data_IF_273614936819
#
_entry.id   IF_273614936819
#
_cell.length_a   1.000
_cell.length_b   1.000
_cell.length_c   1.000
_cell.angle_alpha   90.00
_cell.angle_beta   90.00
_cell.angle_gamma   90.00
#
_symmetry.space_group_name_H-M   'P 1'
#
loop_
_entity.id
_entity.type
_entity.pdbx_description
1 polymer ?
#
# COMPACT_ATOMS: atom_id res chain seq x y z
N UNK A 1 0.71 -23.35 -9.80
CA UNK A 1 1.79 -22.43 -9.25
C UNK A 1 1.20 -21.02 -10.17
N UNK A 2 0.71 -19.80 -9.87
CA UNK A 2 0.62 -18.88 -10.02
C UNK A 2 1.53 -18.28 -10.59
N UNK A 3 2.05 -17.80 -11.85
CA UNK A 3 3.11 -16.87 -12.39
C UNK A 3 2.83 -15.85 -12.40
N UNK A 4 3.51 -14.31 -12.07
CA UNK A 4 3.89 -13.09 -11.52
C UNK A 4 3.75 -12.47 -10.26
N UNK A 5 2.02 -12.33 -9.39
CA UNK A 5 2.13 -11.48 -8.51
C UNK A 5 2.22 -12.68 -7.42
N UNK A 6 2.82 -12.01 -6.23
CA UNK A 6 2.78 -13.08 -4.98
C UNK A 6 1.01 -12.75 -4.33
N UNK A 7 0.62 -11.55 -4.86
CA UNK A 7 -1.15 -11.85 -4.54
C UNK A 7 -1.37 -10.55 -3.18
N UNK A 8 -0.05 -10.11 -2.55
CA UNK A 8 -0.11 -9.90 -1.33
C UNK A 8 1.23 -8.98 -1.00
N UNK A 9 0.91 -7.50 0.03
CA UNK A 9 1.64 -6.82 0.28
C UNK A 9 2.11 -6.87 2.29
N UNK A 10 3.40 -6.55 2.72
CA UNK A 10 3.61 -6.74 3.92
C UNK A 10 3.32 -5.13 4.62
N UNK A 11 2.50 -5.16 5.42
CA UNK A 11 2.11 -3.73 6.19
C UNK A 11 2.88 -3.64 7.47
N UNK A 12 3.64 -3.06 8.00
CA UNK A 12 4.51 -2.56 8.60
C UNK A 12 4.08 -1.14 9.33
N UNK A 13 3.53 -1.17 10.83
CA UNK A 13 3.49 -0.21 11.24
C UNK A 13 4.38 0.07 12.52
N UNK A 14 5.19 0.95 12.33
CA UNK A 14 5.94 1.39 13.92
C UNK A 14 5.63 1.67 14.87
N UNK A 15 4.77 2.52 14.89
CA UNK A 15 4.47 3.18 15.55
C UNK A 15 3.44 2.22 16.73
N UNK A 16 3.48 1.36 16.60
CA UNK A 16 2.47 -0.02 17.16
C UNK A 16 3.27 -1.76 17.41
N UNK A 17 4.06 -1.41 16.21
CA UNK A 17 5.07 -2.86 16.01
C UNK A 17 3.86 -3.71 15.15
N UNK A 18 3.23 -3.39 14.60
CA UNK A 18 2.20 -4.42 13.81
C UNK A 18 2.54 -4.55 12.52
N UNK A 19 2.71 -6.08 12.55
CA UNK A 19 3.06 -6.43 11.03
C UNK A 19 1.35 -7.40 10.46
N UNK A 20 1.27 -6.83 9.72
CA UNK A 20 0.14 -7.75 8.54
C UNK A 20 0.86 -8.33 7.05
N UNK A 21 0.23 -8.88 7.09
CA UNK A 21 -0.21 -9.55 5.59
C UNK A 21 -1.50 -9.13 4.92
N UNK A 22 -1.29 -8.20 4.06
CA UNK A 22 -2.90 -7.13 2.97
C UNK A 22 -3.13 -7.98 1.71
N UNK A 23 -3.66 -8.46 1.52
CA UNK A 23 -3.87 -8.99 -0.32
C UNK A 23 -4.09 -8.03 -1.26
N UNK A 24 -3.46 -8.11 -1.91
CA UNK A 24 -3.18 -7.32 -3.81
C UNK A 24 -4.42 -8.00 -4.17
N UNK A 25 -5.96 -7.31 -4.43
CA UNK A 25 -6.98 -7.39 -4.96
C UNK A 25 -7.20 -7.39 -6.42
N UNK A 26 -7.59 -7.95 -7.52
CA UNK A 26 -7.93 -7.83 -9.02
C UNK A 26 -8.01 -6.86 -9.19
N UNK A 27 -8.50 -6.00 -8.77
CA UNK A 27 -8.60 -4.74 -9.55
C UNK A 27 -7.56 -3.86 -9.55
N UNK A 28 -6.60 -4.00 -8.46
CA UNK A 28 -5.24 -3.31 -8.49
C UNK A 28 -4.39 -4.19 -9.68
N UNK A 29 -4.56 -5.01 -10.01
CA UNK A 29 -4.04 -5.81 -10.68
C UNK A 29 -3.88 -5.37 -11.77
N UNK A 30 -5.64 -5.40 -12.28
CA UNK A 30 -5.85 -4.87 -13.75
C UNK A 30 -5.73 -3.36 -13.75
N UNK A 31 -5.95 -2.99 -13.11
CA UNK A 31 -5.68 -1.21 -13.30
C UNK A 31 -4.12 -0.81 -13.27
N UNK A 32 -3.45 -1.45 -12.47
CA UNK A 32 -2.00 -0.88 -11.92
C UNK A 32 -1.27 -1.69 -12.96
N UNK A 33 -1.33 -2.78 -12.88
CA UNK A 33 -0.44 -4.07 -13.29
C UNK A 33 0.71 -4.34 -12.16
N UNK A 34 1.68 -3.34 -11.61
CA UNK A 34 2.51 -3.60 -10.60
C UNK A 34 3.77 -2.15 -10.20
N UNK A 35 4.68 -2.47 -9.27
CA UNK A 35 5.47 -1.64 -9.29
C UNK A 35 4.86 -0.14 -8.84
N UNK A 36 5.52 0.79 -9.45
CA UNK A 36 5.10 2.07 -9.26
C UNK A 36 3.36 2.83 -9.04
N UNK A 37 2.69 1.49 -10.05
CA UNK A 37 1.00 1.98 -9.75
C UNK A 37 0.76 1.22 -8.65
N UNK A 38 1.15 0.21 -8.58
CA UNK A 38 0.82 -0.22 -6.67
C UNK A 38 1.30 0.47 -5.50
N UNK A 39 2.09 1.53 -5.70
CA UNK A 39 2.66 2.30 -4.63
C UNK A 39 1.70 3.93 -4.65
N UNK A 40 0.92 4.21 -5.93
CA UNK A 40 0.34 4.91 -6.12
C UNK A 40 -1.01 4.78 -5.52
N UNK A 41 -1.65 3.39 -5.84
CA UNK A 41 -2.90 3.19 -5.07
C UNK A 41 -2.65 2.86 -3.84
N UNK A 42 -1.84 2.33 -3.41
CA UNK A 42 -1.45 2.08 -1.50
C UNK A 42 -1.58 3.07 -1.07
N UNK A 43 -0.84 4.22 -1.72
CA UNK A 43 -0.72 5.72 -0.94
C UNK A 43 -1.66 6.38 -1.23
N UNK A 44 -2.28 6.50 -2.62
CA UNK A 44 -3.69 6.69 -2.11
C UNK A 44 -4.77 6.33 -1.00
N UNK A 45 -4.63 5.08 -1.43
CA UNK A 45 -6.01 4.42 -0.58
C UNK A 45 -4.86 4.63 1.23
N UNK A 46 -4.47 5.04 1.84
CA UNK A 46 -3.37 4.65 3.35
C UNK A 46 -3.55 6.09 3.58
N UNK A 47 -3.63 7.18 2.78
CA UNK A 47 -3.24 8.96 3.01
C UNK A 47 -4.83 9.44 3.66
N UNK A 48 -5.40 10.28 4.78
CA UNK A 48 -6.33 10.62 4.81
C UNK A 48 -6.50 11.55 3.64
N UNK A 49 -8.37 11.91 3.46
CA UNK A 49 -8.88 12.28 2.27
C UNK A 49 -9.42 14.00 2.24
N UNK A 50 -9.42 14.44 3.84
CA UNK A 50 -10.03 15.54 4.45
C UNK A 50 -8.90 16.61 4.88
N UNK A 51 -7.76 16.02 4.90
CA UNK A 51 -6.02 16.62 4.90
C UNK A 51 -5.03 16.69 4.24
N UNK A 52 -4.55 17.23 3.90
CA UNK A 52 -2.56 17.03 3.34
C UNK A 52 -1.75 16.43 4.30
N UNK A 53 -1.26 15.43 4.04
CA UNK A 53 -0.12 14.98 5.12
C UNK A 53 1.14 15.35 4.44
N UNK A 54 1.75 15.77 5.74
CA UNK A 54 3.29 16.34 5.36
C UNK A 54 4.31 15.12 5.30
N UNK A 55 5.75 15.91 5.04
CA UNK A 55 6.60 14.73 4.57
C UNK A 55 7.32 13.86 6.03
N UNK A 56 6.91 14.60 6.69
CA UNK A 56 6.87 13.99 8.33
C UNK A 56 6.73 13.82 9.53
N UNK A 57 5.01 13.73 8.37
CA UNK A 57 3.75 13.08 9.59
C UNK A 57 4.14 11.73 9.87
N UNK A 58 3.76 11.12 10.74
CA UNK A 58 3.91 9.83 11.21
C UNK A 58 2.87 8.83 9.87
N UNK A 59 1.94 9.40 9.65
CA UNK A 59 0.55 8.78 8.48
C UNK A 59 1.46 8.63 7.37
N UNK A 60 2.52 9.08 6.91
CA UNK A 60 3.37 9.58 5.61
C UNK A 60 3.93 7.78 5.31
N UNK A 61 2.84 7.17 4.61
CA UNK A 61 3.42 5.53 4.35
C UNK A 61 4.16 5.81 3.76
N UNK A 62 4.99 4.82 3.67
CA UNK A 62 6.12 4.54 2.47
C UNK A 62 6.04 2.84 1.57
N UNK A 63 6.12 3.70 0.54
CA UNK A 63 6.16 2.25 -0.40
C UNK A 63 7.06 2.06 -1.33
#
# INVERSE_FOLDING_TARGET
>A
MEKGYANQTLYVNLSNNEIKIKPVDDRMKETFTGGKGFDLWLLWNGLPKDRVVKWDDEENEIC
#
